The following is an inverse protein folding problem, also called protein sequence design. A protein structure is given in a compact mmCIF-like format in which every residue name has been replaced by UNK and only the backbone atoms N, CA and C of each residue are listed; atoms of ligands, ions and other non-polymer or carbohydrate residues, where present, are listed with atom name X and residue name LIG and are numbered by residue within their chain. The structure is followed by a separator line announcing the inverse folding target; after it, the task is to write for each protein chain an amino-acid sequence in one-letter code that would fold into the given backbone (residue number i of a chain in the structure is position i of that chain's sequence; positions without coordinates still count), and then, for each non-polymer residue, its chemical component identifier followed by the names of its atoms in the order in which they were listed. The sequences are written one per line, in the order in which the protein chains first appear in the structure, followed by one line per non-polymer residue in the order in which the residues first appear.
data_IF_115924443001
#
_entry.id   IF_115924443001
#
_cell.length_a   1.000
_cell.length_b   1.000
_cell.length_c   1.000
_cell.angle_alpha   90.00
_cell.angle_beta   90.00
_cell.angle_gamma   90.00
#
_symmetry.space_group_name_H-M   'P 1'
#
loop_
_entity.id
_entity.type
_entity.pdbx_description
1 polymer ?
#
# COMPACT_ATOMS: atom_id res chain seq x y z
N UNK A 1 1.98 -2.40 -10.23
CA UNK A 1 1.31 -1.36 -9.39
C UNK A 1 2.02 -2.01 -7.76
N UNK A 2 1.76 -2.15 -6.64
CA UNK A 2 2.46 -2.75 -5.81
C UNK A 2 3.59 -3.81 -5.92
N UNK A 3 3.58 -4.92 -6.35
CA UNK A 3 4.22 -5.31 -6.63
C UNK A 3 5.91 -4.68 -7.43
N UNK A 4 5.47 -4.31 -8.52
CA UNK A 4 6.27 -3.46 -9.32
C UNK A 4 7.11 -2.40 -8.67
N UNK A 5 6.34 -1.62 -7.56
CA UNK A 5 7.01 -0.50 -7.01
C UNK A 5 7.99 -1.99 -5.88
N UNK A 6 7.71 -2.62 -5.00
CA UNK A 6 8.72 -3.19 -4.23
C UNK A 6 9.65 -3.78 -5.03
N UNK A 7 9.52 -4.34 -6.34
CA UNK A 7 10.81 -4.79 -7.31
C UNK A 7 11.97 -3.39 -7.43
N UNK A 8 10.90 -2.63 -7.88
CA UNK A 8 11.83 -1.05 -8.60
C UNK A 8 13.11 -0.28 -7.25
N UNK A 9 11.89 -0.80 -5.92
CA UNK A 9 12.16 0.10 -4.49
C UNK A 9 14.04 -1.16 -4.13
N UNK A 10 13.97 -1.83 -4.28
CA UNK A 10 14.78 -3.33 -3.73
C UNK A 10 15.80 -3.26 -5.01
N UNK A 11 15.71 -2.91 -6.02
CA UNK A 11 16.77 -2.95 -7.14
C UNK A 11 17.08 -1.39 -6.92
N UNK A 12 16.84 -0.33 -6.53
CA UNK A 12 17.72 0.49 -5.96
C UNK A 12 18.46 0.95 -4.99
N UNK A 13 17.95 0.43 -3.78
CA UNK A 13 18.65 -0.18 -2.92
C UNK A 13 19.60 -1.13 -3.28
N UNK A 14 19.83 -1.71 -4.03
CA UNK A 14 20.72 -3.13 -4.05
C UNK A 14 20.36 -4.04 -3.45
N UNK A 15 19.01 -4.46 -3.05
CA UNK A 15 18.32 -5.21 -1.95
C UNK A 15 17.78 -6.32 -2.32
N UNK A 16 18.16 -7.60 -1.70
CA UNK A 16 16.94 -8.81 -2.01
C UNK A 16 15.99 -8.74 -1.06
N UNK A 17 14.78 -9.26 -1.83
CA UNK A 17 13.36 -9.41 -1.14
C UNK A 17 13.33 -10.21 0.23
N UNK A 18 14.30 -10.72 0.20
CA UNK A 18 14.92 -11.78 1.95
C UNK A 18 15.14 -11.20 2.71
N UNK A 19 15.61 -9.63 2.93
CA UNK A 19 16.21 -8.87 3.50
C UNK A 19 15.88 -8.08 4.12
N UNK A 20 13.96 -7.99 3.45
CA UNK A 20 12.96 -7.32 4.67
C UNK A 20 12.97 -8.01 5.27
N UNK A 21 12.42 -7.37 6.55
CA UNK A 21 11.86 -8.37 7.75
C UNK A 21 10.50 -7.80 8.41
N UNK A 22 9.94 -7.03 7.69
CA UNK A 22 8.30 -6.04 8.17
C UNK A 22 8.11 -5.34 7.05
N UNK A 23 6.50 -5.24 6.88
CA UNK A 23 5.87 -4.59 5.93
C UNK A 23 5.06 -3.95 6.16
N UNK A 24 5.02 -2.45 6.48
CA UNK A 24 3.62 -1.30 6.55
C UNK A 24 3.11 -1.05 5.17
N UNK A 25 1.69 -1.46 5.10
CA UNK A 25 1.28 -2.10 3.85
C UNK A 25 -0.29 -0.67 3.82
N UNK A 26 -0.21 0.00 2.52
CA UNK A 26 -1.47 0.63 2.91
C UNK A 26 -2.10 0.92 1.85
N UNK A 27 -3.53 0.95 2.08
CA UNK A 27 -4.83 1.20 0.65
C UNK A 27 -5.76 2.31 0.74
N UNK A 28 -6.20 2.98 0.10
CA UNK A 28 -7.16 3.77 -0.28
C UNK A 28 -8.22 2.84 0.43
N UNK A 29 -8.94 4.16 0.85
CA UNK A 29 -10.46 3.20 1.41
C UNK A 29 -11.64 3.22 0.16
N UNK A 30 -11.52 3.98 -0.55
CA UNK A 30 -12.67 3.45 -1.90
C UNK A 30 -12.17 2.56 -2.76
N UNK A 31 -11.07 2.02 -2.68
CA UNK A 31 -11.05 0.97 -3.47
C UNK A 31 -11.74 -0.52 -2.92
N UNK A 32 -12.25 -0.54 -1.73
CA UNK A 32 -13.13 -1.25 -1.01
C UNK A 32 -14.49 -1.54 -1.26
N UNK A 33 -15.09 -0.30 -2.11
CA UNK A 33 -16.49 -0.51 -2.52
C UNK A 33 -16.76 -1.17 -3.94
N UNK A 34 -15.88 -0.80 -4.72
CA UNK A 34 -15.96 -1.28 -6.23
C UNK A 34 -15.78 -2.17 -6.62
N UNK A 35 -13.97 -2.69 -6.30
CA UNK A 35 -12.80 -3.70 -6.74
C UNK A 35 -13.00 -4.81 -5.87
N UNK A 36 -13.26 -5.08 -4.81
CA UNK A 36 -13.00 -6.11 -3.81
C UNK A 36 -12.11 -6.29 -3.32
N UNK A 37 -11.53 -5.30 -3.07
CA UNK A 37 -10.20 -5.13 -1.98
C UNK A 37 -10.59 -4.01 -0.97
N UNK A 38 -11.12 -4.20 -0.20
CA UNK A 38 -11.11 -3.75 1.26
C UNK A 38 -9.75 -2.98 1.77
N UNK A 39 -9.34 -1.67 1.69
CA UNK A 39 -8.18 -1.31 1.78
C UNK A 39 -7.37 -1.82 3.07
N UNK A 40 -7.85 -2.02 4.33
CA UNK A 40 -7.57 -2.63 5.45
C UNK A 40 -6.92 -3.97 5.45
N UNK A 41 -7.03 -5.06 3.63
CA UNK A 41 -6.50 -6.11 3.67
C UNK A 41 -5.37 -5.99 2.55
N UNK A 42 -5.06 -4.66 2.47
CA UNK A 42 -4.32 -4.58 0.90
C UNK A 42 -2.68 -4.94 1.55
N UNK A 43 -2.37 -5.03 2.38
CA UNK A 43 -0.83 -5.62 2.48
C UNK A 43 -0.92 -7.30 2.86
N UNK A 44 -1.93 -7.88 2.89
CA UNK A 44 -2.31 -9.55 2.51
C UNK A 44 -2.57 -9.52 1.32
N UNK A 45 -2.92 -8.69 0.18
CA UNK A 45 -3.31 -8.94 -1.17
C UNK A 45 -1.91 -8.70 -1.61
N UNK A 46 -1.16 -7.52 -0.91
CA UNK A 46 0.05 -7.80 -1.69
C UNK A 46 1.12 -8.82 -1.26
N UNK A 47 0.84 -9.60 -0.05
CA UNK A 47 1.61 -10.51 0.11
C UNK A 47 0.83 -11.62 -0.85
N UNK A 48 0.13 -12.08 -1.34
CA UNK A 48 -0.49 -12.90 -1.84
C UNK A 48 -0.06 -12.95 -3.12
N UNK A 49 -0.15 -11.41 -3.99
CA UNK A 49 0.51 -11.53 -5.28
C UNK A 49 1.73 -11.59 -5.65
N UNK A 50 2.39 -11.25 -4.31
CA UNK A 50 3.97 -11.99 -4.25
C UNK A 50 4.02 -13.70 -3.90
N UNK A 51 3.43 -14.70 -4.04
CA UNK A 51 2.94 -15.80 -4.08
C UNK A 51 3.08 -15.67 -1.89
N UNK A 52 3.25 -15.14 -1.22
CA UNK A 52 3.26 -15.13 0.19
C UNK A 52 4.76 -15.31 0.63
N UNK A 53 4.82 -14.15 1.48
CA UNK A 53 5.93 -13.41 1.51
C UNK A 53 6.88 -13.90 2.82
N UNK A 54 5.96 -14.16 3.96
CA UNK A 54 6.61 -15.18 4.70
C UNK A 54 6.85 -13.99 6.08
N UNK A 55 7.08 -12.37 6.15
CA UNK A 55 7.01 -11.60 6.97
C UNK A 55 5.88 -10.87 7.42
N UNK A 56 5.69 -9.93 9.04
CA UNK A 56 4.90 -9.83 9.06
C UNK A 56 4.55 -8.40 8.43
N UNK A 57 3.43 -8.23 8.40
CA UNK A 57 2.38 -6.99 7.76
C UNK A 57 1.40 -6.65 8.54
N UNK A 58 1.63 -4.98 8.74
CA UNK A 58 0.63 -3.75 9.56
C UNK A 58 -0.25 -3.35 8.11
N UNK A 59 -1.24 -3.25 7.73
CA UNK A 59 -1.97 -2.66 6.99
C UNK A 59 -2.61 -1.73 7.95
N UNK A 60 -2.98 -0.29 6.44
CA UNK A 60 -3.61 0.94 7.33
C UNK A 60 -4.33 1.46 6.20
N UNK A 61 -5.22 2.16 6.70
CA UNK A 61 -6.04 3.12 5.96
C UNK A 61 -6.28 4.33 6.86
N UNK A 62 -5.89 5.34 5.76
CA UNK A 62 -5.71 6.70 6.85
C UNK A 62 -6.20 7.95 5.65
N UNK A 63 -7.28 7.40 4.70
CA UNK A 63 -7.38 8.31 3.69
C UNK A 63 -5.52 8.66 3.01
N UNK A 64 -6.49 9.97 2.80
CA UNK A 64 -4.97 10.96 2.03
C UNK A 64 -3.42 10.99 2.65
N UNK A 65 -3.94 10.69 3.93
CA UNK A 65 -2.29 10.49 4.96
C UNK A 65 -2.02 9.05 5.32
N UNK A 66 -2.80 7.82 4.01
CA UNK A 66 -2.05 6.54 4.34
C UNK A 66 -1.01 6.87 4.11
N UNK A 67 -0.27 7.24 3.24
CA UNK A 67 1.41 7.38 3.00
C UNK A 67 2.46 7.99 4.08
N UNK A 68 1.70 8.39 4.62
CA UNK A 68 2.23 9.08 5.81
C UNK A 68 2.36 8.37 7.14
N UNK A 69 1.03 7.79 7.25
CA UNK A 69 1.08 6.80 8.09
C UNK A 69 1.87 5.39 8.06
N UNK A 70 1.85 5.06 6.91
CA UNK A 70 2.86 3.51 6.77
C UNK A 70 4.31 3.87 6.36
N UNK A 71 4.43 5.20 6.72
CA UNK A 71 6.02 5.50 6.23
C UNK A 71 6.38 5.62 7.91
N UNK A 72 5.80 6.26 8.63
CA UNK A 72 5.93 6.40 10.08
C UNK A 72 6.14 4.65 10.55
N UNK A 73 5.21 4.19 10.69
CA UNK A 73 5.17 2.71 10.89
C UNK A 73 6.27 1.96 10.53
N UNK A 74 6.91 2.01 9.36
CA UNK A 74 8.02 1.16 9.09
C UNK A 74 9.05 2.16 9.77
N UNK A 75 9.25 3.24 9.82
CA UNK A 75 10.25 3.92 10.26
C UNK A 75 10.29 4.01 12.12
N UNK A 76 8.99 3.55 12.47
CA UNK A 76 9.59 3.53 13.77
C UNK A 76 9.52 1.86 14.40
N UNK A 77 9.30 0.80 13.22
CA UNK A 77 9.87 -0.63 13.66
C UNK A 77 11.15 -0.56 12.90
N UNK A 78 12.09 0.27 12.31
CA UNK A 78 13.57 0.62 12.34
C UNK A 78 14.41 1.48 13.65
N UNK A 79 13.38 2.24 13.94
CA UNK A 79 14.28 3.21 15.11
C UNK A 79 13.63 2.70 16.10
N UNK A 80 12.85 1.66 16.61
CA UNK A 80 12.86 1.20 18.04
C UNK A 80 13.94 -0.14 17.88
N UNK A 81 14.66 -0.90 17.18
CA UNK A 81 15.65 -1.83 16.81
C UNK A 81 14.55 -2.83 16.54
N UNK A 82 13.41 -2.92 16.45
CA UNK A 82 12.54 -4.14 16.03
C UNK A 82 12.78 -4.82 15.13
N UNK A 83 12.91 -4.24 13.71
CA UNK A 83 13.59 -4.75 12.51
C UNK A 83 15.09 -3.62 12.25
N UNK A 84 15.74 -4.42 11.70
CA UNK A 84 17.10 -3.55 10.59
C UNK A 84 16.60 -3.36 9.34
N UNK A 85 15.12 -3.81 8.78
CA UNK A 85 14.62 -3.26 7.02
C UNK A 85 13.37 -3.40 7.62
N UNK A 86 12.51 -2.68 7.04
CA UNK A 86 11.27 -2.82 6.76
C UNK A 86 10.54 -1.75 5.79
N UNK A 87 9.67 -2.21 4.59
CA UNK A 87 9.34 -2.05 3.65
C UNK A 87 7.77 -0.96 4.11
N UNK A 88 7.72 0.34 3.47
CA UNK A 88 6.43 0.72 3.51
C UNK A 88 5.92 0.92 1.81
N UNK A 89 4.19 0.18 1.79
CA UNK A 89 4.19 0.24 0.26
C UNK A 89 2.67 0.56 0.30
N UNK A 90 2.30 1.10 -0.53
CA UNK A 90 0.67 1.16 -1.39
C UNK A 90 0.92 1.46 -2.50
N UNK A 91 -0.18 1.02 -3.14
CA UNK A 91 -0.88 1.19 -4.54
C UNK A 91 -2.51 1.39 -4.20
N UNK A 92 -2.33 2.83 -5.21
CA UNK A 92 -4.25 3.19 -5.35
C UNK A 92 -4.18 3.31 -7.49
N UNK A 93 -5.19 2.42 -7.15
CA UNK A 93 -6.00 2.48 -8.52
C UNK A 93 -7.48 3.33 -8.33
N UNK A 94 -7.59 4.77 -8.39
CA UNK A 94 -8.96 5.35 -8.03
C UNK A 94 -9.40 5.06 -10.16
N UNK A 95 -10.84 5.15 -9.50
CA UNK A 95 -11.79 4.82 -10.53
C UNK A 95 -11.91 5.56 -10.98
N UNK A 96 -12.35 5.23 -12.81
CA UNK A 96 -12.63 6.61 -13.58
C UNK A 96 -13.92 7.53 -12.88
N UNK A 97 -13.90 8.99 -12.84
CA UNK A 97 -14.80 9.63 -12.17
C UNK A 97 -14.49 9.88 -10.73
N UNK A 98 -13.65 9.32 -10.04
CA UNK A 98 -13.17 9.42 -8.69
C UNK A 98 -13.25 10.78 -8.25
N UNK A 99 -12.49 11.94 -9.11
CA UNK A 99 -12.79 13.23 -9.19
C UNK A 99 -13.46 13.74 -10.08
N UNK A 100 -14.86 13.10 -9.91
CA UNK A 100 -15.57 14.20 -10.69
C UNK A 100 -15.71 15.33 -10.24
N UNK A 101 -15.58 16.37 -10.92
CA UNK A 101 -16.12 17.65 -10.51
C UNK A 101 -17.27 17.39 -9.75
N UNK A 102 -17.36 18.32 -8.21
CA UNK A 102 -18.39 18.48 -7.77
C UNK A 102 -19.75 18.83 -8.76
N UNK A 103 -19.81 18.88 -10.10
CA UNK A 103 -20.48 19.59 -10.86
C UNK A 103 -22.31 18.96 -11.27
N UNK A 104 -23.35 19.35 -11.25
CA UNK A 104 -24.63 18.73 -10.97
C UNK A 104 -24.82 18.07 -12.52
N UNK A 105 -23.58 18.21 -13.27
CA UNK A 105 -23.27 18.18 -14.49
C UNK A 105 -23.45 16.36 -15.12
N UNK A 106 -24.94 15.92 -15.45
CA UNK A 106 -25.14 14.32 -15.41
C UNK A 106 -24.49 13.85 -17.17
N UNK A 107 -22.95 14.75 -17.71
CA UNK A 107 -22.84 14.50 -19.12
C UNK A 107 -21.37 12.95 -18.75
N UNK A 108 -21.37 12.99 -17.83
CA UNK A 108 -20.66 11.59 -17.37
C UNK A 108 -20.55 10.83 -16.27
N UNK A 109 -22.32 10.38 -15.94
CA UNK A 109 -22.74 9.12 -15.61
C UNK A 109 -22.99 8.40 -16.56
N UNK A 110 -21.95 7.77 -16.62
CA UNK A 110 -21.76 6.10 -17.02
C UNK A 110 -21.91 5.08 -16.19
#
# INVERSE_FOLDING_TARGET
MAVEAIVEALADAKMEWREVESMAAGGYLWVSQREGMFGILSGTAISSAMGGIGIPITSCANACATGGAIFREAYLAVASGLYDTSIAVAADKSAGGFFRPQSEDSQFDL
#
